data_IF_452834603169
#
_entry.id   IF_452834603169
#
_cell.length_a   1.000
_cell.length_b   1.000
_cell.length_c   1.000
_cell.angle_alpha   90.00
_cell.angle_beta   90.00
_cell.angle_gamma   90.00
#
_symmetry.space_group_name_H-M   'P 1'
#
loop_
_entity.id
_entity.type
_entity.pdbx_description
1 polymer ?
#
# COMPACT_ATOMS: atom_id res chain seq x y z
N UNK A 1 -29.34 49.29 -81.16
CA UNK A 1 -28.34 49.26 -79.96
C UNK A 1 -29.02 48.66 -78.90
N UNK A 2 -28.51 47.67 -78.99
CA UNK A 2 -28.71 46.21 -77.82
C UNK A 2 -27.56 46.45 -76.98
N UNK A 3 -28.19 46.60 -75.58
CA UNK A 3 -27.06 46.52 -74.15
C UNK A 3 -26.78 45.09 -73.65
N UNK A 4 -26.24 44.71 -73.59
CA UNK A 4 -25.65 43.39 -72.92
C UNK A 4 -25.21 43.77 -71.70
N UNK A 5 -26.15 43.15 -70.59
CA UNK A 5 -26.06 43.08 -69.33
C UNK A 5 -25.25 41.87 -69.05
N UNK A 6 -24.15 42.08 -67.96
CA UNK A 6 -23.54 40.51 -67.24
C UNK A 6 -23.80 39.83 -66.20
N UNK A 7 -24.19 38.58 -66.45
CA UNK A 7 -24.69 37.73 -65.09
C UNK A 7 -23.93 37.55 -63.93
N UNK A 8 -23.35 38.73 -63.23
CA UNK A 8 -22.31 37.71 -61.76
C UNK A 8 -23.48 36.85 -61.14
N UNK A 9 -22.11 35.53 -61.25
CA UNK A 9 -22.28 34.41 -60.62
C UNK A 9 -21.88 34.20 -58.51
N UNK A 10 -22.54 34.68 -58.25
CA UNK A 10 -22.12 34.91 -56.88
C UNK A 10 -21.87 33.01 -56.58
N UNK A 11 -20.65 32.59 -56.18
CA UNK A 11 -20.32 31.05 -55.31
C UNK A 11 -20.47 31.67 -54.04
N UNK A 12 -21.29 30.69 -53.63
CA UNK A 12 -21.24 30.92 -51.65
C UNK A 12 -20.49 29.74 -51.18
N UNK A 13 -19.44 30.12 -50.91
CA UNK A 13 -18.42 29.47 -50.59
C UNK A 13 -19.15 28.70 -48.81
N UNK A 14 -19.62 27.91 -48.68
CA UNK A 14 -19.69 27.04 -46.97
C UNK A 14 -18.76 26.60 -46.77
N UNK A 15 -17.94 27.63 -45.74
CA UNK A 15 -16.93 26.50 -44.85
C UNK A 15 -17.77 26.30 -43.69
N UNK A 16 -17.46 24.90 -43.81
CA UNK A 16 -18.06 24.00 -42.90
C UNK A 16 -17.06 23.84 -41.99
N UNK A 17 -17.08 24.64 -41.19
CA UNK A 17 -16.51 24.76 -39.89
C UNK A 17 -16.47 23.42 -38.83
N UNK A 18 -15.56 22.53 -39.22
CA UNK A 18 -15.16 21.22 -38.41
C UNK A 18 -14.92 21.64 -36.65
N UNK A 19 -15.96 22.49 -36.01
CA UNK A 19 -15.50 22.03 -34.93
C UNK A 19 -15.14 20.47 -33.41
N UNK A 20 -13.58 20.40 -33.69
CA UNK A 20 -12.89 19.41 -33.17
C UNK A 20 -13.85 19.98 -31.56
N UNK A 21 -14.12 19.31 -31.17
CA UNK A 21 -14.67 19.17 -29.68
C UNK A 21 -13.33 18.48 -29.03
N UNK A 22 -12.15 19.29 -28.62
CA UNK A 22 -11.44 18.55 -27.54
C UNK A 22 -12.32 18.63 -26.32
N UNK A 23 -12.35 16.78 -26.12
CA UNK A 23 -12.88 16.19 -25.25
C UNK A 23 -12.05 16.95 -24.61
N UNK A 24 -12.01 17.65 -23.63
CA UNK A 24 -10.98 18.01 -22.08
C UNK A 24 -11.37 16.62 -21.40
N UNK A 25 -9.77 16.48 -20.78
CA UNK A 25 -9.68 15.28 -20.09
C UNK A 25 -10.46 15.35 -18.73
N UNK A 26 -11.07 14.47 -18.47
CA UNK A 26 -12.10 14.24 -17.18
C UNK A 26 -11.34 13.69 -16.01
N UNK A 27 -11.80 14.67 -15.25
CA UNK A 27 -11.43 14.47 -13.77
C UNK A 27 -12.16 12.99 -13.07
N UNK A 28 -10.81 12.03 -12.88
CA UNK A 28 -11.61 11.26 -12.21
C UNK A 28 -10.63 11.42 -10.81
N UNK A 29 -11.78 10.99 -9.70
CA UNK A 29 -11.59 11.27 -8.32
C UNK A 29 -11.20 9.85 -7.90
N UNK A 30 -9.70 9.47 -7.30
CA UNK A 30 -9.70 8.86 -6.50
C UNK A 30 -9.74 9.19 -4.66
N UNK A 31 -10.90 8.18 -3.85
CA UNK A 31 -11.13 8.45 -2.45
C UNK A 31 -9.71 7.47 -2.13
N UNK A 32 -9.47 8.63 -0.95
CA UNK A 32 -8.60 7.46 0.85
C UNK A 32 -9.47 7.85 1.56
N UNK A 33 -9.94 6.61 2.14
CA UNK A 33 -10.26 6.52 3.85
C UNK A 33 -9.21 5.56 4.74
N UNK A 34 -9.00 6.45 5.52
CA UNK A 34 -7.66 5.90 6.38
C UNK A 34 -7.22 6.91 7.70
N UNK A 35 -6.39 5.99 8.59
CA UNK A 35 -5.79 6.89 9.74
C UNK A 35 -4.72 8.17 9.39
N UNK A 36 -5.72 9.35 9.38
CA UNK A 36 -5.04 10.56 9.21
C UNK A 36 -4.40 11.68 10.31
N UNK A 37 -5.07 10.60 11.47
CA UNK A 37 -4.97 11.17 12.91
C UNK A 37 -4.72 9.88 13.95
N UNK A 38 -4.27 9.99 14.88
CA UNK A 38 -4.29 9.06 15.82
C UNK A 38 -2.68 8.22 15.60
N UNK A 39 -2.21 6.65 16.20
CA UNK A 39 -1.41 5.86 16.09
C UNK A 39 -0.76 5.60 15.04
N UNK A 40 -1.66 5.79 13.65
CA UNK A 40 -0.90 5.08 12.30
C UNK A 40 -1.15 6.41 11.38
N UNK A 41 -1.00 7.62 11.49
CA UNK A 41 -1.33 8.89 10.80
C UNK A 41 -0.29 9.14 9.82
N UNK A 42 0.51 8.69 10.48
CA UNK A 42 2.21 8.88 9.24
C UNK A 42 2.52 8.32 8.40
N UNK A 43 1.87 6.77 8.40
CA UNK A 43 2.43 5.53 7.31
C UNK A 43 1.02 6.49 6.27
N UNK A 44 -0.41 6.60 7.26
CA UNK A 44 -1.85 6.84 6.29
C UNK A 44 -1.20 8.13 5.45
N UNK A 45 -0.71 9.22 6.35
CA UNK A 45 -0.31 10.50 5.45
C UNK A 45 0.91 10.56 4.45
N UNK A 46 1.60 9.50 4.51
CA UNK A 46 3.13 8.82 3.72
C UNK A 46 2.48 8.31 2.62
N UNK A 47 1.40 7.44 2.86
CA UNK A 47 0.43 6.88 1.49
C UNK A 47 0.04 7.85 0.57
N UNK A 48 -0.87 8.41 1.40
CA UNK A 48 -1.52 9.75 0.39
C UNK A 48 -0.85 10.69 -0.28
N UNK A 49 0.56 11.60 0.44
CA UNK A 49 2.04 11.81 -0.33
C UNK A 49 2.03 10.61 -1.64
N UNK A 50 2.41 9.79 -1.16
CA UNK A 50 2.55 8.86 -2.56
C UNK A 50 1.44 8.49 -3.64
N UNK A 51 0.55 8.64 -3.76
CA UNK A 51 -0.40 8.62 -4.24
C UNK A 51 -0.34 10.47 -4.97
N UNK A 52 -0.68 10.78 -4.29
CA UNK A 52 -0.43 12.49 -4.87
C UNK A 52 0.25 12.77 -5.82
N UNK A 53 1.64 12.31 -5.59
CA UNK A 53 3.16 12.40 -6.13
C UNK A 53 2.73 11.76 -7.54
N UNK A 54 2.11 10.60 -7.70
CA UNK A 54 2.17 10.10 -8.89
C UNK A 54 1.03 10.43 -9.45
N UNK A 55 -0.20 11.32 -9.26
CA UNK A 55 -1.06 11.83 -10.25
C UNK A 55 -0.38 12.81 -10.37
N UNK A 56 0.17 13.79 -9.62
CA UNK A 56 0.45 15.38 -9.89
C UNK A 56 1.37 15.06 -11.41
N UNK A 57 2.13 14.18 -10.80
CA UNK A 57 3.20 13.72 -12.27
C UNK A 57 2.40 13.31 -13.37
N UNK A 58 1.22 12.30 -13.40
CA UNK A 58 0.85 12.24 -14.43
C UNK A 58 -0.03 13.05 -15.20
N UNK A 59 -0.87 14.02 -14.22
CA UNK A 59 -1.22 15.29 -15.12
C UNK A 59 -0.46 16.38 -15.60
N UNK A 60 0.55 16.37 -15.12
CA UNK A 60 1.41 17.82 -15.38
C UNK A 60 2.17 16.56 -16.99
N UNK A 61 2.28 15.74 -17.48
CA UNK A 61 2.32 14.85 -18.34
C UNK A 61 0.91 14.97 -19.21
N UNK A 62 0.21 15.76 -18.91
CA UNK A 62 -1.27 15.62 -19.64
C UNK A 62 -1.86 14.49 -19.60
N UNK A 63 -2.05 13.63 -18.51
CA UNK A 63 -2.75 12.87 -17.88
C UNK A 63 -2.48 10.93 -18.38
N UNK A 64 -3.56 10.57 -18.28
CA UNK A 64 -3.45 8.83 -19.22
C UNK A 64 -4.83 8.64 -18.98
N UNK A 65 -5.06 7.89 -20.69
CA UNK A 65 -6.06 7.36 -20.97
C UNK A 65 -7.12 8.55 -21.61
N UNK A 66 -6.53 9.42 -21.32
CA UNK A 66 -7.59 10.92 -21.63
C UNK A 66 -8.12 11.11 -20.25
N UNK A 67 -7.41 11.37 -19.29
CA UNK A 67 -7.82 11.43 -18.11
C UNK A 67 -6.80 12.60 -17.00
N UNK A 68 -7.58 13.25 -16.04
CA UNK A 68 -6.59 13.71 -15.22
C UNK A 68 -6.89 13.16 -13.84
N UNK A 69 -6.20 13.27 -12.73
CA UNK A 69 -6.42 12.54 -11.50
C UNK A 69 -6.55 13.56 -10.17
N UNK A 70 -7.34 13.16 -9.31
CA UNK A 70 -7.32 13.72 -7.86
C UNK A 70 -7.71 12.90 -7.04
N UNK A 71 -7.02 13.23 -5.62
CA UNK A 71 -7.24 12.66 -4.58
C UNK A 71 -7.88 13.36 -3.32
N UNK A 72 -9.21 12.43 -2.74
CA UNK A 72 -10.06 13.03 -1.90
C UNK A 72 -10.01 12.02 -0.72
N UNK A 73 -9.14 12.92 0.57
CA UNK A 73 -8.83 12.06 1.79
C UNK A 73 -10.32 12.17 2.76
N UNK A 74 -10.18 10.91 3.23
CA UNK A 74 -11.04 11.28 4.73
C UNK A 74 -10.13 10.75 5.55
N UNK A 75 -10.27 11.32 6.88
CA UNK A 75 -9.71 10.23 8.38
C UNK A 75 -10.51 10.03 8.52
N UNK A 76 -10.53 7.99 9.41
CA UNK A 76 -10.83 7.05 10.27
C UNK A 76 -10.20 7.23 11.48
N UNK A 77 -9.61 8.05 11.78
CA UNK A 77 -9.26 7.71 12.94
C UNK A 77 -8.25 6.35 13.30
N UNK A 78 -8.41 5.08 12.24
CA UNK A 78 -7.80 3.71 12.36
C UNK A 78 -9.42 3.00 13.18
N UNK A 79 -10.26 3.59 12.70
CA UNK A 79 -11.44 3.30 13.99
C UNK A 79 -12.35 2.34 12.63
N UNK A 80 -12.39 1.09 12.68
CA UNK A 80 -13.56 0.77 11.55
C UNK A 80 -15.12 1.03 11.01
N UNK A 81 -15.46 1.18 11.94
CA UNK A 81 -16.79 2.24 12.13
C UNK A 81 -16.57 3.30 11.43
N UNK A 82 -15.60 3.94 12.05
CA UNK A 82 -15.23 5.26 10.74
C UNK A 82 -15.18 5.70 9.35
N UNK A 83 -14.46 4.34 9.60
CA UNK A 83 -13.76 3.69 8.02
C UNK A 83 -14.76 3.22 7.38
N UNK A 84 -16.41 2.59 7.39
CA UNK A 84 -17.31 2.76 6.83
C UNK A 84 -18.30 4.20 6.67
N UNK A 85 -18.28 4.58 7.60
CA UNK A 85 -18.82 5.64 7.68
C UNK A 85 -18.48 6.82 6.52
N UNK A 86 -17.15 7.01 6.78
CA UNK A 86 -16.63 7.83 5.90
C UNK A 86 -16.04 6.94 4.18
N UNK A 87 -16.54 5.95 3.98
CA UNK A 87 -16.57 5.69 2.85
C UNK A 87 -18.01 5.66 2.20
N UNK A 88 -18.73 5.48 3.24
CA UNK A 88 -20.44 6.10 2.35
C UNK A 88 -20.39 7.55 2.34
N UNK A 89 -19.85 8.04 2.88
CA UNK A 89 -19.67 9.47 3.02
C UNK A 89 -19.00 10.08 1.31
N UNK A 90 -17.85 9.79 1.79
CA UNK A 90 -17.10 10.05 0.18
C UNK A 90 -17.82 9.54 -0.64
N UNK A 91 -18.13 8.21 -1.24
CA UNK A 91 -19.18 7.99 -2.13
C UNK A 91 -20.05 8.94 -2.61
N UNK A 92 -20.47 9.26 -1.83
CA UNK A 92 -21.81 9.82 -1.58
C UNK A 92 -21.62 11.45 -2.48
N UNK A 93 -20.51 11.84 -2.01
CA UNK A 93 -20.35 13.33 -1.94
C UNK A 93 -19.21 13.37 -3.61
N UNK A 94 -18.05 12.83 -3.18
CA UNK A 94 -17.04 12.89 -4.50
C UNK A 94 -17.43 11.85 -5.92
N UNK A 95 -18.10 10.89 -5.77
CA UNK A 95 -18.35 9.80 -6.51
C UNK A 95 -16.95 9.16 -7.43
N UNK A 96 -16.44 8.62 -6.18
CA UNK A 96 -14.80 8.18 -6.78
C UNK A 96 -14.76 6.93 -8.12
N UNK A 97 -13.84 6.62 -8.39
CA UNK A 97 -13.92 6.14 -9.63
C UNK A 97 -12.92 4.65 -9.11
N UNK A 98 -12.59 5.17 -8.13
CA UNK A 98 -11.35 3.80 -7.02
C UNK A 98 -11.64 4.69 -6.16
N UNK A 99 -11.32 3.80 -4.84
CA UNK A 99 -10.91 3.83 -3.44
C UNK A 99 -9.42 3.03 -3.90
N UNK A 100 -8.48 3.61 -2.61
CA UNK A 100 -6.82 3.47 -2.65
C UNK A 100 -6.57 3.71 -1.25
N UNK A 101 -5.39 3.11 -0.80
CA UNK A 101 -5.18 3.21 0.17
C UNK A 101 -5.24 3.23 1.78
N UNK A 102 -6.26 2.01 2.12
CA UNK A 102 -7.00 1.77 3.30
C UNK A 102 -5.98 0.87 4.04
N UNK A 103 -6.37 1.50 5.38
CA UNK A 103 -5.34 0.67 6.72
C UNK A 103 -6.10 0.09 7.58
N UNK A 104 -5.82 -0.94 8.16
CA UNK A 104 -5.97 -1.93 9.13
C UNK A 104 -7.06 -3.13 8.83
N UNK A 105 -6.44 -4.17 9.87
CA UNK A 105 -7.45 -5.50 10.03
C UNK A 105 -8.61 -5.70 10.09
N UNK A 106 -9.34 -4.59 10.97
CA UNK A 106 -10.62 -4.91 11.37
C UNK A 106 -11.28 -4.09 10.42
N UNK A 107 -10.77 -2.40 9.90
CA UNK A 107 -11.37 -1.75 8.99
C UNK A 107 -11.80 -2.63 7.31
N UNK A 108 -10.58 -2.82 7.25
CA UNK A 108 -10.62 -3.83 5.87
C UNK A 108 -11.55 -4.93 5.57
N UNK A 109 -11.69 -5.75 6.99
CA UNK A 109 -12.30 -6.80 7.02
C UNK A 109 -13.98 -6.31 7.15
N UNK A 110 -14.33 -5.36 7.99
CA UNK A 110 -15.75 -4.79 7.88
C UNK A 110 -16.22 -4.07 6.53
N UNK A 111 -14.92 -3.37 5.49
CA UNK A 111 -15.15 -2.96 4.43
C UNK A 111 -16.13 -3.79 3.30
N UNK A 112 -14.95 -5.25 3.70
CA UNK A 112 -15.18 -6.21 2.61
C UNK A 112 -16.59 -6.94 2.61
N UNK A 113 -16.98 -7.09 4.43
CA UNK A 113 -17.91 -7.87 4.73
C UNK A 113 -19.74 -6.99 5.05
N UNK A 114 -18.90 -5.44 4.61
CA UNK A 114 -20.44 -4.60 4.17
C UNK A 114 -20.92 -4.85 3.07
N UNK A 115 -19.82 -5.25 2.12
CA UNK A 115 -20.47 -5.45 0.85
C UNK A 115 -20.53 -4.11 -0.12
N UNK A 116 -20.05 -2.84 0.81
CA UNK A 116 -20.31 -1.85 -0.01
C UNK A 116 -19.52 -2.04 -1.57
N UNK A 117 -18.21 -2.52 -1.84
CA UNK A 117 -17.37 -2.92 -2.71
C UNK A 117 -18.24 -3.09 -3.89
N UNK A 118 -18.90 -4.54 -3.94
CA UNK A 118 -19.70 -4.87 -4.72
C UNK A 118 -21.06 -4.09 -5.11
N UNK A 119 -21.59 -3.24 -4.23
CA UNK A 119 -22.65 -2.79 -4.62
C UNK A 119 -22.65 -1.97 -5.45
N UNK A 120 -21.25 -0.66 -5.02
CA UNK A 120 -20.95 0.19 -5.58
C UNK A 120 -20.31 0.25 -7.00
N UNK A 121 -20.11 -1.22 -7.26
CA UNK A 121 -18.95 -1.81 -8.12
C UNK A 121 -17.57 -0.88 -8.54
N UNK A 122 -16.87 -0.75 -7.21
CA UNK A 122 -15.79 0.02 -7.35
C UNK A 122 -14.58 -0.63 -6.67
N UNK A 123 -13.61 -0.47 -7.17
CA UNK A 123 -12.33 -1.00 -6.57
C UNK A 123 -11.13 -0.26 -5.55
N UNK A 124 -10.94 -1.13 -4.35
CA UNK A 124 -10.21 -0.86 -3.57
C UNK A 124 -8.63 -1.33 -4.31
N UNK A 125 -7.94 -0.12 -4.65
CA UNK A 125 -6.22 -0.49 -5.03
C UNK A 125 -5.59 -0.22 -3.74
N UNK A 126 -4.53 -1.03 -3.24
CA UNK A 126 -3.64 -0.74 -2.74
C UNK A 126 -4.58 -0.68 -1.02
N UNK A 127 -3.70 -1.25 0.00
CA UNK A 127 -4.17 -1.94 1.36
C UNK A 127 -3.10 -2.32 1.89
N UNK A 128 -3.04 -2.19 3.10
CA UNK A 128 -2.36 -2.41 4.55
C UNK A 128 -2.50 -3.33 5.32
N UNK A 129 -2.57 -4.21 5.56
CA UNK A 129 -2.95 -5.27 6.66
C UNK A 129 -1.93 -6.18 6.97
N UNK A 130 -1.93 -6.74 8.47
CA UNK A 130 -1.16 -7.50 8.86
C UNK A 130 -1.91 -9.51 9.26
N UNK A 131 -2.48 -9.38 7.93
CA UNK A 131 -3.94 -10.78 8.22
C UNK A 131 -3.47 -11.01 6.25
N UNK A 132 -3.27 -12.40 6.36
CA UNK A 132 -3.33 -13.29 5.11
C UNK A 132 -4.86 -13.16 4.79
N UNK A 133 -4.91 -12.45 3.96
CA UNK A 133 -6.32 -12.39 3.32
C UNK A 133 -6.53 -13.24 1.78
N UNK A 134 -7.76 -13.57 1.66
CA UNK A 134 -8.06 -14.44 0.46
C UNK A 134 -8.44 -13.15 -0.59
N UNK A 135 -8.04 -14.16 -1.87
CA UNK A 135 -8.31 -12.95 -3.26
C UNK A 135 -10.10 -13.02 -2.80
N UNK A 136 -10.63 -11.39 -3.43
CA UNK A 136 -11.86 -11.25 -3.10
C UNK A 136 -11.98 -10.25 -4.02
N UNK A 137 -13.03 -10.15 -4.84
CA UNK A 137 -13.56 -9.11 -5.96
C UNK A 137 -13.74 -7.92 -4.97
N UNK A 138 -13.17 -6.63 -6.06
CA UNK A 138 -12.47 -5.67 -6.42
C UNK A 138 -12.10 -4.59 -5.09
N UNK A 139 -10.94 -5.64 -4.57
CA UNK A 139 -9.91 -5.93 -3.24
C UNK A 139 -8.51 -5.77 -4.31
N UNK A 140 -7.81 -4.85 -4.36
CA UNK A 140 -6.43 -5.38 -4.98
C UNK A 140 -5.28 -4.75 -4.10
N UNK A 141 -4.42 -5.70 -4.04
CA UNK A 141 -3.21 -5.30 -3.18
C UNK A 141 -1.79 -5.16 -4.37
N UNK A 142 -1.01 -3.49 -4.39
CA UNK A 142 -0.34 -3.59 -5.02
C UNK A 142 1.34 -3.73 -4.58
N UNK A 143 0.97 -4.71 -3.40
CA UNK A 143 2.49 -5.55 -2.82
C UNK A 143 1.99 -6.97 -2.43
N UNK A 144 3.59 -7.63 -2.32
CA UNK A 144 3.63 -8.47 -1.56
C UNK A 144 2.33 -9.06 -0.63
N UNK A 145 1.89 -10.19 -0.58
CA UNK A 145 1.05 -10.27 0.43
C UNK A 145 2.13 -10.68 1.78
N UNK A 146 1.36 -10.68 3.18
CA UNK A 146 2.07 -11.21 4.43
C UNK A 146 2.77 -12.67 4.28
N UNK A 147 2.23 -13.55 3.52
CA UNK A 147 2.69 -15.04 3.51
C UNK A 147 3.97 -14.63 2.50
N UNK A 148 4.30 -14.14 2.02
CA UNK A 148 5.48 -13.74 0.58
C UNK A 148 6.42 -13.09 2.01
N UNK A 149 6.07 -12.21 2.84
CA UNK A 149 6.98 -11.72 3.95
C UNK A 149 7.60 -12.46 4.78
N UNK A 150 6.52 -13.55 5.05
CA UNK A 150 6.87 -14.65 6.29
C UNK A 150 7.95 -15.47 5.59
N UNK A 151 7.51 -16.08 4.75
CA UNK A 151 8.57 -16.89 3.90
C UNK A 151 9.64 -16.29 3.72
N UNK A 152 9.88 -15.21 3.04
CA UNK A 152 11.31 -14.58 2.89
C UNK A 152 12.00 -14.58 4.53
N UNK A 153 11.58 -14.10 5.43
CA UNK A 153 12.09 -14.34 6.46
C UNK A 153 12.66 -15.28 7.49
N UNK A 154 11.39 -16.63 6.91
CA UNK A 154 11.92 -17.81 7.60
C UNK A 154 12.89 -18.40 7.02
N UNK A 155 13.20 -18.32 4.90
CA UNK A 155 14.01 -18.81 4.57
C UNK A 155 15.43 -18.26 4.83
N UNK A 156 15.37 -16.78 5.04
CA UNK A 156 16.63 -15.98 5.88
C UNK A 156 17.09 -16.34 7.17
N UNK A 157 16.38 -16.30 7.80
CA UNK A 157 16.38 -17.19 9.24
C UNK A 157 17.03 -18.90 9.28
N UNK A 158 16.29 -19.75 8.32
CA UNK A 158 17.21 -20.75 8.01
C UNK A 158 18.27 -21.07 7.31
N UNK A 159 18.66 -20.26 6.09
CA UNK A 159 20.04 -20.50 5.73
C UNK A 159 21.20 -19.54 6.87
N UNK A 160 20.70 -18.84 8.22
CA UNK A 160 21.96 -18.89 8.75
C UNK A 160 21.47 -19.43 9.90
N UNK A 161 21.15 -20.45 9.86
CA UNK A 161 21.06 -21.76 11.24
C UNK A 161 19.82 -21.16 12.19
N UNK A 162 19.27 -20.26 12.45
CA UNK A 162 18.38 -20.15 13.03
C UNK A 162 16.58 -20.79 12.96
N UNK A 163 16.80 -21.58 13.80
CA UNK A 163 15.41 -22.49 13.19
C UNK A 163 14.25 -22.92 14.62
N UNK A 164 14.91 -22.26 15.83
CA UNK A 164 13.72 -21.75 16.81
C UNK A 164 12.91 -20.57 16.59
N UNK A 165 11.96 -20.51 16.37
CA UNK A 165 11.32 -19.50 16.23
C UNK A 165 10.04 -19.12 17.42
N UNK A 166 9.91 -17.52 17.82
CA UNK A 166 8.70 -17.13 18.73
C UNK A 166 8.03 -16.25 17.07
N UNK A 167 6.34 -16.19 17.78
CA UNK A 167 5.76 -15.58 16.63
C UNK A 167 5.03 -14.66 17.73
N UNK A 168 4.77 -13.68 17.30
CA UNK A 168 4.33 -12.42 18.07
C UNK A 168 3.58 -11.76 16.65
N UNK A 169 1.65 -11.81 17.52
CA UNK A 169 1.32 -11.19 16.32
C UNK A 169 -0.25 -10.44 17.17
N UNK A 170 -1.14 -10.01 16.20
CA UNK A 170 -2.14 -9.13 16.52
C UNK A 170 -3.23 -10.81 17.26
N UNK A 171 -4.05 -10.40 17.69
CA UNK A 171 -5.58 -11.09 18.27
C UNK A 171 -6.53 -10.69 17.63
N UNK A 172 -7.24 -11.65 16.63
CA UNK A 172 -8.33 -11.00 16.13
C UNK A 172 -8.60 -12.16 14.60
N UNK A 173 -9.80 -12.08 14.47
CA UNK A 173 -10.79 -13.16 13.85
C UNK A 173 -9.59 -13.63 12.61
N UNK A 174 -8.71 -13.47 12.10
CA UNK A 174 -7.17 -13.20 11.07
C UNK A 174 -6.62 -14.37 11.67
N UNK A 175 -6.42 -14.44 13.06
CA UNK A 175 -4.89 -14.98 14.18
C UNK A 175 -5.15 -16.59 13.40
N UNK A 176 -6.09 -17.17 13.53
CA UNK A 176 -5.58 -18.75 12.88
C UNK A 176 -5.45 -18.80 11.75
N UNK A 177 -5.73 -18.75 10.95
CA UNK A 177 -5.09 -18.59 9.26
C UNK A 177 -3.86 -18.14 9.48
N UNK A 178 -3.09 -16.88 9.80
CA UNK A 178 -1.83 -16.50 10.35
C UNK A 178 -1.11 -17.59 10.50
N UNK A 179 -1.63 -18.09 11.85
CA UNK A 179 -1.08 -18.97 12.50
C UNK A 179 -0.65 -20.64 11.89
N UNK A 180 -1.87 -21.09 11.03
CA UNK A 180 -1.73 -22.10 10.18
C UNK A 180 -0.80 -21.80 8.96
N UNK A 181 -0.55 -20.75 8.47
CA UNK A 181 0.16 -20.41 7.59
C UNK A 181 2.07 -19.94 7.92
N UNK A 182 1.96 -19.35 9.06
CA UNK A 182 3.35 -19.50 9.80
C UNK A 182 3.70 -20.84 9.99
N UNK A 183 3.08 -22.22 10.23
CA UNK A 183 3.54 -23.71 10.71
C UNK A 183 4.06 -24.34 9.77
N UNK A 184 3.45 -23.93 8.26
CA UNK A 184 3.50 -24.37 6.89
C UNK A 184 4.72 -23.76 6.41
N UNK A 185 4.91 -22.50 6.55
CA UNK A 185 6.30 -22.16 6.39
C UNK A 185 7.75 -22.54 6.82
N UNK A 186 7.37 -22.07 8.32
CA UNK A 186 8.62 -22.69 9.04
C UNK A 186 8.75 -24.08 9.07
N UNK A 187 7.51 -25.14 8.58
CA UNK A 187 8.08 -26.20 9.05
C UNK A 187 8.84 -26.78 6.90
N UNK A 188 8.36 -26.07 6.47
CA UNK A 188 9.14 -26.19 4.67
C UNK A 188 10.57 -25.47 5.00
N UNK A 189 11.02 -24.96 5.91
CA UNK A 189 12.36 -24.09 5.90
C UNK A 189 13.03 -24.69 6.74
N UNK A 190 12.05 -25.78 7.53
CA UNK A 190 13.34 -26.53 8.86
C UNK A 190 13.20 -26.12 9.83
N UNK A 191 12.34 -24.88 10.30
CA UNK A 191 12.39 -24.45 11.35
C UNK A 191 11.30 -24.57 12.30
N UNK A 192 11.17 -24.42 13.80
CA UNK A 192 10.05 -24.51 14.60
C UNK A 192 9.54 -23.70 15.41
N UNK A 193 8.19 -23.04 15.35
CA UNK A 193 7.80 -22.08 16.56
C UNK A 193 7.79 -22.85 18.08
N UNK A 194 8.44 -22.63 18.75
CA UNK A 194 8.96 -22.69 20.21
C UNK A 194 8.08 -22.10 21.55
N UNK A 195 7.47 -20.37 20.56
CA UNK A 195 6.99 -19.51 21.45
C UNK A 195 5.57 -18.83 20.83
N UNK A 196 4.61 -19.05 21.48
CA UNK A 196 3.40 -17.93 20.62
C UNK A 196 3.03 -16.81 21.34
N UNK A 197 3.06 -15.73 21.24
CA UNK A 197 2.20 -14.65 21.60
C UNK A 197 1.68 -13.78 21.16
N UNK A 198 0.37 -13.14 21.69
CA UNK A 198 -0.57 -12.17 21.01
C UNK A 198 -0.59 -11.03 21.96
N UNK A 199 -0.97 -9.81 21.16
CA UNK A 199 -1.69 -8.85 21.94
C UNK A 199 -2.97 -8.32 21.00
N UNK A 200 -3.72 -8.01 22.08
CA UNK A 200 -5.40 -7.29 21.46
C UNK A 200 -5.08 -6.16 20.48
N UNK A 201 -6.67 -7.04 19.62
CA UNK A 201 -6.37 -6.15 18.50
C UNK A 201 -6.41 -4.67 19.03
N UNK A 202 -6.06 -3.72 17.63
CA UNK A 202 -6.37 -2.10 17.58
C UNK A 202 -5.72 -1.51 18.97
N UNK A 203 -4.55 -1.78 19.64
CA UNK A 203 -3.81 -1.90 20.80
C UNK A 203 -2.41 -1.77 20.60
N UNK A 204 -1.61 -1.75 21.68
CA UNK A 204 0.04 -1.62 21.42
C UNK A 204 0.10 -2.04 22.96
N UNK A 205 -0.69 -2.88 23.97
CA UNK A 205 -0.64 -3.69 25.26
C UNK A 205 -0.15 -4.89 24.86
N UNK A 206 1.41 -5.26 25.13
CA UNK A 206 2.36 -6.05 24.32
C UNK A 206 2.90 -6.74 25.88
N UNK A 207 2.98 -6.19 27.06
CA UNK A 207 3.55 -6.51 28.41
C UNK A 207 3.72 -8.15 28.74
N UNK A 208 1.88 -8.62 28.32
CA UNK A 208 1.72 -10.20 28.62
C UNK A 208 2.45 -10.90 27.46
N UNK A 209 2.92 -10.69 26.40
CA UNK A 209 3.70 -11.51 25.75
C UNK A 209 5.17 -11.44 25.65
N UNK A 210 5.94 -10.55 26.50
CA UNK A 210 7.17 -10.22 26.57
C UNK A 210 7.44 -11.34 27.79
N UNK A 211 6.69 -11.34 28.82
CA UNK A 211 6.50 -12.63 29.48
C UNK A 211 7.22 -14.03 29.08
N UNK A 212 6.28 -14.04 28.13
CA UNK A 212 5.99 -15.47 27.47
C UNK A 212 7.41 -15.67 26.76
N UNK A 213 7.99 -14.61 26.31
CA UNK A 213 9.13 -14.90 25.01
C UNK A 213 10.73 -15.10 26.34
N UNK A 214 10.31 -14.02 27.51
CA UNK A 214 11.14 -14.24 28.55
C UNK A 214 11.42 -15.33 29.34
N UNK A 215 10.72 -16.14 29.63
CA UNK A 215 10.63 -17.46 29.75
C UNK A 215 11.06 -18.77 29.08
N UNK A 216 10.64 -18.12 27.72
CA UNK A 216 10.60 -19.55 26.81
C UNK A 216 11.48 -19.04 25.44
N UNK A 217 12.84 -18.70 26.04
CA UNK A 217 14.29 -17.62 24.62
C UNK A 217 14.10 -18.52 23.48
N UNK A 218 12.99 -17.92 21.98
CA UNK A 218 13.58 -18.40 21.07
C UNK A 218 15.02 -17.98 20.41
N UNK A 219 15.49 -18.17 19.53
CA UNK A 219 16.71 -17.65 18.76
C UNK A 219 16.27 -16.22 17.96
N UNK A 220 14.98 -16.24 17.54
CA UNK A 220 14.25 -15.35 17.16
C UNK A 220 13.10 -15.14 17.01
N UNK A 221 12.77 -14.29 16.69
CA UNK A 221 10.82 -13.72 17.03
C UNK A 221 10.73 -12.92 15.67
N UNK A 222 9.58 -13.86 14.82
CA UNK A 222 8.76 -12.80 13.77
C UNK A 222 7.89 -11.84 14.39
N UNK A 223 7.60 -10.48 14.06
CA UNK A 223 6.43 -9.80 14.72
C UNK A 223 5.59 -9.51 13.63
N UNK A 224 4.74 -10.34 13.43
CA UNK A 224 3.49 -10.02 12.93
C UNK A 224 2.52 -8.72 13.27
N UNK A 225 3.01 -7.79 13.86
CA UNK A 225 2.74 -6.32 14.12
C UNK A 225 2.19 -4.92 13.66
N UNK A 226 1.55 -4.23 14.21
CA UNK A 226 1.30 -2.83 13.85
C UNK A 226 2.04 -2.39 14.41
N UNK A 227 2.93 -0.79 13.94
CA UNK A 227 4.07 -0.08 14.11
C UNK A 227 4.25 0.22 15.54
N UNK A 228 3.10 0.68 16.06
CA UNK A 228 2.93 0.97 17.47
C UNK A 228 2.99 -0.33 18.71
N UNK A 229 2.40 -1.49 17.84
CA UNK A 229 2.45 -2.30 19.09
C UNK A 229 4.47 -3.15 18.91
N UNK A 230 4.66 -3.01 17.00
CA UNK A 230 6.00 -3.38 17.04
C UNK A 230 6.80 -2.79 17.50
N UNK A 231 6.75 -1.49 17.98
CA UNK A 231 7.87 -0.09 18.98
C UNK A 231 7.79 -0.59 20.33
N UNK A 232 6.18 -0.88 21.15
CA UNK A 232 6.16 -1.14 22.16
C UNK A 232 6.77 -2.75 22.74
N UNK A 233 6.77 -3.36 21.86
CA UNK A 233 7.43 -4.99 22.35
C UNK A 233 8.79 -4.62 22.00
N UNK A 234 9.36 -4.26 21.19
CA UNK A 234 10.93 -3.85 21.33
C UNK A 234 11.34 -3.25 22.45
N UNK A 235 10.65 -2.55 22.79
CA UNK A 235 11.38 -1.42 23.44
C UNK A 235 11.25 -2.43 25.16
N UNK A 236 10.22 -2.68 25.32
CA UNK A 236 9.91 -3.13 26.23
C UNK A 236 10.90 -5.06 26.54
N UNK A 237 10.59 -5.35 25.40
CA UNK A 237 11.61 -6.89 25.59
C UNK A 237 13.12 -6.58 25.43
N UNK A 238 13.65 -5.64 25.27
CA UNK A 238 15.18 -5.19 25.51
C UNK A 238 15.25 -4.78 26.28
N UNK A 239 14.45 -3.99 27.17
CA UNK A 239 14.36 -3.62 28.41
C UNK A 239 14.81 -4.57 29.55
N UNK A 240 13.67 -5.43 29.44
CA UNK A 240 13.31 -6.82 29.79
C UNK A 240 14.58 -7.82 29.92
N UNK A 241 16.09 -7.62 28.95
CA UNK A 241 16.74 -8.51 28.74
C UNK A 241 16.68 -9.57 27.47
N UNK A 242 15.58 -9.13 26.74
CA UNK A 242 15.08 -10.24 25.49
C UNK A 242 16.55 -10.15 24.46
N UNK A 243 17.28 -10.99 24.02
CA UNK A 243 18.30 -11.63 23.39
C UNK A 243 17.70 -11.94 21.91
N UNK A 244 16.91 -12.46 21.73
CA UNK A 244 16.41 -12.37 20.73
C UNK A 244 16.52 -12.14 19.36
N UNK A 245 16.91 -12.43 18.23
CA UNK A 245 16.88 -11.36 16.75
C UNK A 245 15.40 -11.34 16.72
N UNK A 246 14.92 -9.94 16.17
CA UNK A 246 13.70 -9.18 16.02
C UNK A 246 13.60 -9.47 14.11
N UNK A 247 12.53 -10.12 13.91
CA UNK A 247 12.01 -9.60 12.70
C UNK A 247 10.65 -8.99 12.68
N UNK A 248 10.27 -8.13 11.99
CA UNK A 248 9.12 -7.56 11.62
C UNK A 248 8.93 -7.50 9.96
N UNK A 249 7.55 -8.01 10.16
CA UNK A 249 7.13 -7.45 8.79
C UNK A 249 7.09 -6.04 8.08
N UNK A 250 6.81 -5.84 7.16
CA UNK A 250 6.44 -4.28 6.42
C UNK A 250 5.69 -3.28 6.89
N UNK A 251 4.61 -3.53 7.63
CA UNK A 251 3.54 -2.74 8.20
C UNK A 251 3.85 -2.30 9.65
N UNK A 252 5.22 -3.17 10.50
CA UNK A 252 5.29 -2.35 11.45
C UNK A 252 6.41 -1.48 11.13
N UNK A 253 6.78 -0.46 10.14
CA UNK A 253 6.78 0.58 9.63
C UNK A 253 8.22 1.47 9.83
N UNK A 254 9.51 1.27 9.57
CA UNK A 254 10.53 1.24 10.01
C UNK A 254 11.21 2.81 10.12
N UNK A 255 10.47 3.61 9.65
CA UNK A 255 10.62 5.32 9.80
C UNK A 255 9.77 5.10 11.47
N UNK A 256 8.61 4.70 11.46
CA UNK A 256 7.82 5.09 12.62
C UNK A 256 8.65 4.44 14.14
N UNK A 257 8.75 2.93 13.34
CA UNK A 257 9.94 2.35 14.76
C UNK A 257 11.01 3.29 15.11
N UNK A 258 11.92 4.01 13.61
CA UNK A 258 13.44 4.80 14.39
C UNK A 258 13.01 6.27 14.81
N UNK A 259 11.78 6.51 14.41
CA UNK A 259 11.07 7.97 15.07
C UNK A 259 10.79 7.54 16.56
N UNK A 260 10.18 6.57 17.65
CA UNK A 260 9.83 6.08 18.48
C UNK A 260 11.29 5.68 19.29
N UNK A 261 11.84 4.61 18.88
CA UNK A 261 12.68 4.12 19.20
C UNK A 261 14.22 4.94 19.07
N UNK A 262 15.13 4.76 20.34
CA UNK A 262 16.55 5.24 19.91
C UNK A 262 17.01 4.35 18.91
N UNK A 263 18.20 4.34 18.40
CA UNK A 263 19.38 4.30 17.57
C UNK A 263 19.52 2.58 18.18
N UNK A 264 20.02 2.58 19.51
CA UNK A 264 20.52 1.17 20.13
C UNK A 264 19.25 0.40 20.32
N UNK A 265 18.08 0.97 20.79
CA UNK A 265 17.20 -0.21 20.66
C UNK A 265 16.75 -0.46 19.24
N UNK A 266 16.94 0.18 18.24
CA UNK A 266 16.70 -0.41 16.76
C UNK A 266 17.65 -1.36 16.16
N UNK A 267 19.14 -1.27 16.50
CA UNK A 267 20.52 -2.44 16.35
C UNK A 267 19.81 -4.06 15.98
N UNK A 268 20.00 -4.06 14.90
CA UNK A 268 19.97 -5.85 14.51
C UNK A 268 18.43 -5.84 14.50
N UNK A 269 17.54 -4.55 14.44
CA UNK A 269 16.21 -5.45 13.93
C UNK A 269 16.44 -5.38 12.73
N UNK A 270 15.60 -6.73 11.87
CA UNK A 270 15.42 -6.93 10.66
C UNK A 270 13.75 -6.64 10.40
N UNK A 271 13.37 -5.99 9.34
CA UNK A 271 12.43 -5.35 8.60
C UNK A 271 12.22 -6.00 7.41
N UNK A 272 11.53 -6.72 7.15
CA UNK A 272 10.39 -6.93 5.77
C UNK A 272 10.05 -5.78 4.60
N UNK A 273 10.38 -5.74 3.39
CA UNK A 273 9.98 -4.27 2.56
C UNK A 273 9.91 -5.11 1.38
N UNK A 274 8.42 -4.42 1.25
CA UNK A 274 7.78 -4.91 -0.06
C UNK A 274 7.94 -3.70 -1.20
N UNK A 275 8.21 -2.83 -1.05
CA UNK A 275 8.33 -1.71 -2.19
C UNK A 275 10.26 -1.87 -2.35
N UNK A 276 10.69 -1.23 -2.93
CA UNK A 276 11.92 -0.54 -3.82
C UNK A 276 12.71 0.30 -2.42
N UNK A 277 13.65 0.25 -2.09
CA UNK A 277 14.06 1.30 -0.55
C UNK A 277 13.99 2.81 -1.39
N UNK A 278 13.21 3.76 -0.53
CA UNK A 278 12.68 5.30 -0.92
C UNK A 278 14.25 6.19 -0.91
N UNK A 279 15.52 5.40 -0.45
CA UNK A 279 16.65 6.03 0.12
C UNK A 279 17.84 5.51 -0.73
N UNK A 280 17.48 4.72 -1.14
CA UNK A 280 18.77 4.35 -2.56
C UNK A 280 18.00 4.02 -3.80
N UNK A 281 18.31 4.47 -4.94
CA UNK A 281 18.43 4.45 -6.33
C UNK A 281 18.72 2.90 -6.74
N UNK A 282 18.41 1.96 -6.45
CA UNK A 282 18.41 0.38 -6.81
C UNK A 282 17.83 0.48 -7.83
N UNK A 283 17.06 1.39 -8.70
CA UNK A 283 16.25 0.85 -9.98
C UNK A 283 15.43 2.02 -10.53
N UNK A 284 14.99 2.01 -11.93
CA UNK A 284 14.31 2.98 -12.08
C UNK A 284 13.03 3.46 -11.43
N UNK A 285 12.26 2.95 -10.36
CA UNK A 285 11.12 3.26 -10.30
C UNK A 285 11.69 3.94 -8.57
N UNK A 286 12.81 3.54 -7.87
CA UNK A 286 13.09 4.19 -6.81
C UNK A 286 13.71 5.83 -7.62
N UNK A 287 14.50 5.76 -8.73
CA UNK A 287 15.23 6.66 -9.39
C UNK A 287 14.26 8.13 -9.53
N UNK A 288 12.90 7.49 -10.59
CA UNK A 288 11.36 8.20 -10.76
C UNK A 288 11.08 8.61 -9.59
N UNK A 289 10.89 7.96 -8.30
CA UNK A 289 10.36 8.40 -6.84
C UNK A 289 11.34 9.44 -6.29
N UNK A 290 12.91 9.32 -6.68
CA UNK A 290 13.45 10.04 -5.37
C UNK A 290 13.51 11.62 -6.77
N UNK A 291 13.73 11.52 -7.70
CA UNK A 291 13.44 13.01 -9.04
C UNK A 291 11.97 13.29 -8.87
N UNK A 292 10.71 12.89 -8.30
CA UNK A 292 9.77 13.28 -8.20
C UNK A 292 9.84 13.81 -6.83
N UNK A 293 10.12 13.39 -5.90
CA UNK A 293 9.73 13.53 -4.23
C UNK A 293 10.74 14.94 -4.28
N UNK A 294 12.50 15.25 -5.09
CA UNK A 294 12.93 16.41 -5.01
C UNK A 294 12.57 17.26 -5.82
N UNK A 295 11.48 17.13 -6.47
CA UNK A 295 10.93 18.32 -7.57
C UNK A 295 9.31 18.91 -6.82
N UNK A 296 9.24 18.43 -5.76
CA UNK A 296 8.00 18.70 -4.70
C UNK A 296 8.55 19.30 -3.44
N UNK A 297 8.50 20.62 -3.63
CA UNK A 297 8.38 21.29 -2.37
C UNK A 297 7.13 21.12 -1.08
N UNK A 298 7.91 21.26 0.08
CA UNK A 298 6.85 21.25 1.08
C UNK A 298 5.80 20.31 1.22
N UNK A 299 6.36 18.89 0.72
CA UNK A 299 5.98 17.25 1.38
C UNK A 299 5.29 17.62 2.32
N UNK A 300 4.22 17.01 2.80
CA UNK A 300 3.44 17.18 4.55
C UNK A 300 4.56 16.10 5.05
N UNK A 301 4.83 14.94 4.94
CA UNK A 301 5.71 14.54 5.67
C UNK A 301 7.11 13.91 4.47
N UNK A 302 8.40 13.32 5.81
CA UNK A 302 9.51 12.92 4.74
C UNK A 302 9.14 11.67 3.88
N UNK A 303 10.25 11.30 2.74
CA UNK A 303 9.99 10.25 1.93
C UNK A 303 9.92 8.89 2.95
N UNK A 304 9.49 7.75 2.65
CA UNK A 304 9.21 6.85 3.23
C UNK A 304 9.14 5.52 2.64
N UNK A 305 8.57 4.32 2.99
CA UNK A 305 8.20 2.70 2.01
C UNK A 305 6.91 2.79 2.31
N UNK A 306 6.14 3.54 3.16
CA UNK A 306 4.82 3.99 2.94
C UNK A 306 4.54 4.68 1.76
N UNK A 307 5.30 6.13 1.62
CA UNK A 307 5.29 6.65 0.61
C UNK A 307 5.20 5.96 -0.54
N UNK A 308 6.55 5.41 -0.84
CA UNK A 308 6.59 4.62 -1.95
C UNK A 308 5.66 3.79 -2.50
N UNK A 309 4.81 3.09 -1.19
CA UNK A 309 4.20 2.05 -1.80
C UNK A 309 2.32 2.90 -2.29
N UNK A 310 2.25 4.12 -1.70
CA UNK A 310 1.11 5.00 -1.98
C UNK A 310 1.67 5.49 -3.83
N UNK A 311 3.04 5.62 -4.11
CA UNK A 311 3.52 6.05 -5.30
C UNK A 311 2.92 4.64 -6.16
N UNK A 312 3.75 3.45 -6.27
CA UNK A 312 3.73 2.27 -7.10
C UNK A 312 1.36 2.23 -6.70
N UNK A 313 1.09 2.07 -5.82
CA UNK A 313 -0.81 2.12 -6.04
C UNK A 313 -0.98 3.31 -6.97
N UNK A 314 -0.56 4.51 -7.00
CA UNK A 314 -1.28 5.99 -7.99
C UNK A 314 -0.33 5.63 -9.47
N UNK A 315 0.55 5.02 -9.52
CA UNK A 315 1.12 4.50 -10.53
C UNK A 315 -0.08 3.35 -11.55
N UNK A 316 -0.18 2.47 -10.93
CA UNK A 316 -1.27 0.81 -10.82
C UNK A 316 -2.28 2.07 -11.08
N UNK A 317 -2.91 2.49 -10.77
CA UNK A 317 -4.23 3.27 -10.81
C UNK A 317 -4.06 4.37 -12.28
N UNK A 318 -3.10 4.69 -12.81
CA UNK A 318 -2.93 5.48 -13.68
C UNK A 318 -2.77 4.66 -14.95
N UNK A 319 -1.98 3.35 -14.76
CA UNK A 319 -2.12 2.25 -15.64
C UNK A 319 -3.32 2.35 -16.20
N UNK A 320 -4.17 1.48 -14.87
CA UNK A 320 -5.51 0.51 -15.29
C UNK A 320 -6.55 1.85 -15.81
N UNK A 321 -6.25 3.46 -15.42
CA UNK A 321 -6.87 4.05 -16.32
C UNK A 321 -6.40 4.31 -17.71
N UNK A 322 -5.13 3.75 -18.60
CA UNK A 322 -4.78 4.32 -19.59
C UNK A 322 -5.52 3.30 -20.13
N UNK A 323 -5.72 2.05 -19.66
CA UNK A 323 -6.13 0.46 -20.16
C UNK A 323 -7.86 0.84 -20.44
N UNK A 324 -8.62 1.21 -19.44
CA UNK A 324 -9.75 1.49 -19.48
C UNK A 324 -10.40 2.39 -20.42
N UNK A 325 -9.51 3.53 -20.78
CA UNK A 325 -9.54 4.26 -21.85
C UNK A 325 -10.55 5.73 -21.45
N UNK A 326 -10.99 6.30 -22.78
CA UNK A 326 -11.82 7.86 -22.69
C UNK A 326 -13.08 7.17 -21.99
N UNK A 327 -13.87 6.44 -21.78
CA UNK A 327 -14.98 6.12 -21.02
C UNK A 327 -14.62 5.73 -19.86
N UNK A 328 -14.79 6.73 -18.94
CA UNK A 328 -14.82 6.57 -17.38
C UNK A 328 -16.02 6.07 -16.58
N UNK A 329 -15.91 4.70 -16.63
CA UNK A 329 -16.81 4.02 -15.40
C UNK A 329 -16.31 2.98 -13.98
N UNK A 330 -17.29 3.02 -13.30
CA UNK A 330 -16.23 1.73 -12.05
C UNK A 330 -16.06 0.43 -12.88
N UNK A 331 -17.26 0.01 -13.36
CA UNK A 331 -16.79 -1.26 -14.53
C UNK A 331 -15.96 -1.26 -15.05
N UNK A 332 -15.28 -0.49 -15.90
CA UNK A 332 -14.66 -0.43 -17.12
C UNK A 332 -12.84 -0.50 -16.44
N UNK A 333 -13.06 0.45 -15.18
CA UNK A 333 -12.30 0.68 -14.63
C UNK A 333 -11.57 -0.64 -13.39
N UNK A 334 -12.64 -1.72 -13.21
CA UNK A 334 -12.47 -3.06 -12.61
C UNK A 334 -11.95 -3.92 -13.36
N UNK A 335 -12.54 -3.76 -14.53
CA UNK A 335 -12.03 -4.70 -15.74
C UNK A 335 -10.71 -3.94 -16.38
N UNK A 336 -10.47 -2.97 -16.35
CA UNK A 336 -9.18 -2.59 -16.69
C UNK A 336 -7.59 -3.17 -15.49
N UNK A 337 -8.68 -2.90 -14.44
CA UNK A 337 -7.44 -3.39 -13.17
C UNK A 337 -7.12 -4.68 -13.49
N UNK A 338 -8.70 -6.23 -13.75
CA UNK A 338 -8.15 -7.25 -13.44
C UNK A 338 -7.07 -7.33 -15.07
N UNK A 339 -6.41 -6.47 -15.99
CA UNK A 339 -5.65 -6.62 -17.09
C UNK A 339 -4.50 -6.04 -16.58
N UNK A 340 -4.22 -4.92 -15.30
CA UNK A 340 -2.73 -5.12 -15.36
C UNK A 340 -2.23 -5.92 -15.64
N UNK A 341 -0.77 -5.48 -16.14
CA UNK A 341 0.42 -5.94 -16.29
C UNK A 341 1.38 -4.98 -16.34
N UNK A 342 2.27 -4.60 -15.73
CA UNK A 342 3.26 -3.11 -15.48
C UNK A 342 4.87 -3.98 -14.77
N UNK A 343 5.70 -3.51 -15.27
CA UNK A 343 6.72 -3.78 -14.96
C UNK A 343 7.53 -1.87 -14.58
N UNK A 344 7.41 -1.22 -13.33
CA UNK A 344 7.46 -0.07 -13.46
C UNK A 344 9.36 0.11 -13.13
N UNK A 345 10.13 -0.98 -13.51
CA UNK A 345 11.84 -0.69 -13.67
C UNK A 345 12.09 -1.16 -12.54
N UNK A 346 12.22 -3.24 -12.39
CA UNK A 346 12.48 -3.59 -11.28
C UNK A 346 11.38 -4.07 -10.45
N UNK A 347 10.16 -3.26 -9.94
CA UNK A 347 8.62 -3.79 -9.44
C UNK A 347 7.80 -3.93 -10.48
N UNK A 348 7.29 -5.06 -10.08
CA UNK A 348 6.08 -5.98 -11.40
C UNK A 348 4.96 -5.74 -10.56
N UNK A 349 3.76 -4.93 -11.02
CA UNK A 349 2.34 -5.37 -10.62
C UNK A 349 1.90 -5.69 -11.60
N UNK A 350 1.10 -7.18 -11.16
CA UNK A 350 -0.03 -8.03 -12.10
C UNK A 350 -1.35 -8.00 -11.52
N UNK A 351 -2.28 -7.94 -12.16
CA UNK A 351 -3.79 -8.54 -11.85
C UNK A 351 -3.83 -9.45 -12.98
N UNK A 352 -5.09 -10.52 -12.02
CA UNK A 352 -6.10 -11.18 -13.09
C UNK A 352 -7.22 -11.68 -12.54
N UNK A 353 -8.47 -11.68 -12.80
CA UNK A 353 -9.45 -12.67 -12.00
C UNK A 353 -9.04 -13.76 -11.71
N UNK A 354 -9.22 -13.77 -10.19
CA UNK A 354 -8.95 -14.33 -9.10
C UNK A 354 -7.19 -14.50 -8.54
N UNK A 355 -6.83 -13.34 -9.41
CA UNK A 355 -5.31 -13.02 -8.78
C UNK A 355 -4.90 -11.67 -8.49
N UNK A 356 -5.60 -10.83 -7.33
CA UNK A 356 -5.39 -9.43 -6.92
C UNK A 356 -4.33 -8.88 -6.08
N UNK A 357 -3.77 -10.03 -5.62
CA UNK A 357 -2.16 -9.68 -4.92
C UNK A 357 -1.00 -9.50 -6.26
N UNK A 358 -0.57 -7.97 -6.47
CA UNK A 358 0.15 -7.84 -7.60
C UNK A 358 1.44 -8.17 -7.78
N UNK A 359 2.03 -8.12 -6.94
CA UNK A 359 3.21 -8.03 -6.10
C UNK A 359 3.77 -9.30 -5.52
N UNK A 360 5.13 -9.73 -5.67
CA UNK A 360 6.07 -10.70 -4.76
C UNK A 360 7.30 -10.24 -4.15
N UNK A 361 6.99 -8.79 -4.79
CA UNK A 361 8.85 -8.27 -4.22
C UNK A 361 8.78 -8.45 -2.45
N UNK A 362 9.69 -8.77 -2.06
CA UNK A 362 10.11 -8.97 -0.88
C UNK A 362 11.95 -8.59 -0.44
N UNK A 363 12.25 -7.66 0.32
CA UNK A 363 13.70 -7.72 0.76
C UNK A 363 13.90 -7.55 2.56
N UNK A 364 15.07 -7.40 2.71
CA UNK A 364 15.32 -7.49 3.97
C UNK A 364 15.81 -6.72 4.15
N UNK A 365 15.73 -5.70 4.97
CA UNK A 365 16.15 -4.14 5.69
C UNK A 365 16.86 -5.04 6.91
N UNK A 366 17.83 -4.18 7.11
CA UNK A 366 18.81 -4.50 9.03
C UNK A 366 19.14 -3.42 9.35
N UNK A 367 18.58 -2.64 10.09
CA UNK A 367 19.06 -1.79 10.91
C UNK A 367 20.44 -1.85 11.20
N UNK A 368 21.48 -1.10 11.40
CA UNK A 368 22.66 -0.79 11.99
C UNK A 368 22.93 -0.44 12.92
N UNK A 369 24.32 -0.04 13.72
CA UNK A 369 24.37 0.56 14.76
C UNK A 369 24.99 1.94 14.41
N UNK A 370 24.31 2.50 13.31
CA UNK A 370 24.41 4.37 13.32
C UNK A 370 22.93 4.74 12.56
N UNK A 371 22.16 3.58 12.85
CA UNK A 371 20.62 3.99 12.51
C UNK A 371 20.61 3.71 10.93
N UNK A 372 21.45 3.47 10.44
CA UNK A 372 21.60 3.40 9.32
C UNK A 372 21.15 2.06 8.48
N UNK A 373 20.16 2.03 7.77
CA UNK A 373 19.21 1.10 7.00
C UNK A 373 20.37 0.16 5.96
N UNK A 374 20.38 -0.85 6.10
CA UNK A 374 21.14 -2.13 5.01
C UNK A 374 19.91 -2.77 4.38
N UNK A 375 19.92 -3.00 3.32
CA UNK A 375 19.95 -4.30 1.98
C UNK A 375 20.49 -5.45 1.97
#
# INVERSE_FOLDING_TARGET
MKKYMPFIHGAVAVAASLAVQVAGAAQLVIAQVAPLSGLEAIQGRAYSAGLQLAFNNANKAGGAGGHTFSLVRKDDGGRPDDTIAATTQVLAESKPIALAGYFGNRSIAELVKSGILEKEKIALVGYRTTEIRPDVPYVYSVRAGLRDEITKIAEHLATVGITRLGLFHEDGPGAAALTAAVDEITKKTGSTITARATYPAGTARVSPAIDIFLKTPPQAIIMLATGSAAAGFIEQYRLGGGAAQLFAQSGADIEQLAQRLGEETMQGIAIAQVTPSPYKISGRLAKEFADTVAKTPNLEVPPSYAMMEGYIAGKTIIEAARRMGAKASREAFVAALDTVETDMGGYRVGFKPGMRSGSRFVELSIVTGAGKIRQ
#
